data_IF_882469464435
#
_entry.id   IF_882469464435
#
_cell.length_a   1.000
_cell.length_b   1.000
_cell.length_c   1.000
_cell.angle_alpha   90.00
_cell.angle_beta   90.00
_cell.angle_gamma   90.00
#
_symmetry.space_group_name_H-M   'P 1'
#
loop_
_entity.id
_entity.type
_entity.pdbx_description
1 polymer ?
#
# COMPACT_ATOMS: atom_id res chain seq x y z
N UNK A 1 17.55 -14.36 17.65
CA UNK A 1 17.59 -12.89 17.08
C UNK A 1 18.90 -12.34 17.69
N UNK A 2 19.91 -11.54 17.36
CA UNK A 2 20.84 -10.99 17.85
C UNK A 2 20.62 -9.67 18.59
N UNK A 3 21.08 -10.18 20.01
CA UNK A 3 20.92 -8.37 20.76
C UNK A 3 21.20 -7.08 20.20
N UNK A 4 21.60 -6.75 19.39
CA UNK A 4 22.00 -5.77 18.84
C UNK A 4 20.62 -5.56 17.86
N UNK A 5 19.95 -6.24 17.37
CA UNK A 5 19.05 -6.10 16.46
C UNK A 5 17.78 -5.84 17.14
N UNK A 6 17.34 -6.18 18.55
CA UNK A 6 16.29 -5.97 19.32
C UNK A 6 16.51 -4.57 19.60
N UNK A 7 17.95 -4.08 20.29
CA UNK A 7 18.20 -2.60 20.69
C UNK A 7 17.69 -1.49 19.78
N UNK A 8 17.88 -1.87 18.28
CA UNK A 8 17.41 -1.03 17.27
C UNK A 8 16.29 -1.23 16.67
N UNK A 9 15.63 -2.03 17.36
CA UNK A 9 13.96 -2.29 17.07
C UNK A 9 13.42 -1.35 18.21
N UNK A 10 13.87 -1.75 19.03
CA UNK A 10 13.46 -0.54 20.25
C UNK A 10 13.25 0.27 20.31
N UNK A 11 14.66 0.86 19.68
CA UNK A 11 15.14 2.61 19.00
C UNK A 11 13.94 3.09 18.93
N UNK A 12 13.33 2.56 17.89
CA UNK A 12 12.49 3.00 16.65
C UNK A 12 11.34 2.96 17.54
N UNK A 13 10.68 2.11 18.48
CA UNK A 13 9.30 2.38 19.28
C UNK A 13 9.17 3.72 19.83
N UNK A 14 8.57 4.20 19.99
CA UNK A 14 8.12 5.26 20.99
C UNK A 14 7.14 5.36 21.68
N UNK A 15 6.47 5.44 22.81
CA UNK A 15 5.29 5.68 23.55
C UNK A 15 4.25 6.42 23.12
N UNK A 16 2.95 5.67 23.19
CA UNK A 16 1.37 5.79 22.38
C UNK A 16 0.81 5.87 23.66
N UNK A 17 -0.16 7.05 23.41
CA UNK A 17 -1.30 6.75 24.33
C UNK A 17 -2.38 6.07 23.72
N UNK A 18 -2.53 5.99 22.57
CA UNK A 18 -3.69 5.12 21.54
C UNK A 18 -3.02 5.03 20.44
N UNK A 19 -3.57 3.65 20.17
CA UNK A 19 -3.51 2.99 18.90
C UNK A 19 -4.48 3.48 17.83
N UNK A 20 -4.35 3.56 16.81
CA UNK A 20 -5.36 3.89 15.42
C UNK A 20 -5.53 2.38 15.08
N UNK A 21 -5.04 1.69 15.21
CA UNK A 21 -5.28 -0.02 14.25
C UNK A 21 -4.50 -1.02 15.32
N UNK A 22 -5.05 -2.09 15.90
CA UNK A 22 -4.57 -3.33 16.80
C UNK A 22 -4.50 -4.08 15.15
N UNK A 23 -3.59 -4.57 14.72
CA UNK A 23 -3.69 -5.66 14.01
C UNK A 23 -3.07 -7.03 14.98
N UNK A 24 -4.03 -8.01 14.73
CA UNK A 24 -3.88 -8.90 15.22
C UNK A 24 -3.48 -10.19 13.77
N UNK A 25 -2.26 -11.01 14.60
CA UNK A 25 -1.52 -12.04 13.66
C UNK A 25 -2.51 -13.16 13.60
N UNK A 26 -3.08 -13.71 12.57
CA UNK A 26 -3.28 -14.59 11.95
C UNK A 26 -2.27 -15.97 11.68
N UNK A 27 -1.68 -17.01 11.88
CA UNK A 27 -0.78 -17.41 11.48
C UNK A 27 -1.47 -18.42 10.08
N UNK A 28 -2.54 -18.41 9.85
CA UNK A 28 -3.13 -18.73 8.51
C UNK A 28 -3.43 -18.45 7.02
N UNK A 29 -2.72 -17.19 7.34
CA UNK A 29 -2.26 -16.17 6.24
C UNK A 29 -1.14 -15.78 6.00
N UNK A 30 -0.32 -16.13 4.63
CA UNK A 30 1.11 -15.58 4.76
C UNK A 30 1.30 -14.42 4.63
N UNK A 31 2.23 -13.63 5.63
CA UNK A 31 2.74 -12.50 5.56
C UNK A 31 2.81 -11.58 3.97
N UNK A 32 3.31 -12.18 3.36
CA UNK A 32 2.61 -11.09 2.06
C UNK A 32 1.27 -10.47 1.44
N UNK A 33 0.73 -11.64 1.87
CA UNK A 33 -0.48 -11.37 1.19
C UNK A 33 -1.15 -10.41 2.40
N UNK A 34 -0.74 -9.96 3.77
CA UNK A 34 -0.99 -8.89 4.78
C UNK A 34 -0.20 -7.41 4.29
N UNK A 35 1.07 -7.56 3.53
CA UNK A 35 1.96 -6.75 3.19
C UNK A 35 1.12 -5.97 1.88
N UNK A 36 0.70 -6.92 1.08
CA UNK A 36 -0.33 -6.60 -0.22
C UNK A 36 -1.81 -5.85 0.00
N UNK A 37 -2.32 -6.23 0.99
CA UNK A 37 -3.84 -5.99 1.61
C UNK A 37 -3.47 -4.45 2.44
N UNK A 38 -1.96 -4.66 3.20
CA UNK A 38 -1.93 -2.89 3.61
C UNK A 38 -1.52 -1.69 2.42
N UNK A 39 -1.19 -2.59 1.71
CA UNK A 39 -0.16 -1.56 0.85
C UNK A 39 -1.29 -0.94 -0.31
N UNK A 40 -2.21 -2.24 -0.64
CA UNK A 40 -3.48 -1.78 -1.25
C UNK A 40 -4.99 -0.41 0.00
N UNK A 41 -4.64 -0.87 0.75
CA UNK A 41 -5.78 -0.37 1.95
C UNK A 41 -4.93 0.90 1.98
N UNK A 42 -3.67 1.51 2.04
CA UNK A 42 -3.16 3.05 2.41
C UNK A 42 -2.76 3.68 1.23
N UNK A 43 -2.22 2.68 0.22
CA UNK A 43 -1.32 3.24 -0.46
C UNK A 43 -2.14 3.71 -2.29
N UNK A 44 -3.75 3.35 -2.24
CA UNK A 44 -4.43 3.87 -3.44
C UNK A 44 -5.23 5.03 -3.68
N UNK A 45 -4.62 5.85 -2.41
CA UNK A 45 -5.03 7.57 -2.77
C UNK A 45 -3.71 8.14 -3.87
N UNK A 46 -2.76 7.57 -3.32
CA UNK A 46 -1.40 8.21 -3.81
C UNK A 46 -1.30 7.40 -5.12
N UNK A 47 -1.38 6.07 -5.31
CA UNK A 47 -1.36 5.18 -6.22
C UNK A 47 -2.60 5.94 -7.74
N UNK A 48 -3.58 6.15 -6.99
CA UNK A 48 -4.68 6.65 -7.90
C UNK A 48 -4.47 7.82 -8.74
N UNK A 49 -3.95 9.01 -7.53
CA UNK A 49 -3.58 10.50 -7.77
C UNK A 49 -2.38 10.07 -9.18
N UNK A 50 -1.38 9.75 -8.88
CA UNK A 50 -0.21 9.78 -9.56
C UNK A 50 -0.55 9.10 -11.22
N UNK A 51 -1.52 7.59 -11.25
CA UNK A 51 -2.25 7.37 -12.17
C UNK A 51 -3.01 8.09 -12.84
N UNK A 52 -4.05 9.33 -12.47
CA UNK A 52 -4.73 9.75 -13.08
C UNK A 52 -3.43 10.88 -13.61
N UNK A 53 -2.80 11.67 -12.89
CA UNK A 53 -2.00 12.66 -13.57
C UNK A 53 -1.10 12.11 -14.96
N UNK A 54 -0.50 11.05 -15.13
CA UNK A 54 0.42 10.25 -15.67
C UNK A 54 -0.71 9.51 -17.17
N UNK A 55 -2.00 9.21 -16.56
CA UNK A 55 -2.62 9.01 -18.15
C UNK A 55 -3.36 10.00 -18.33
N UNK A 56 -3.79 11.45 -17.88
CA UNK A 56 -3.61 12.59 -18.12
C UNK A 56 -3.09 13.26 -19.28
N UNK A 57 -1.53 13.46 -18.75
CA UNK A 57 -0.62 13.78 -19.13
C UNK A 57 -0.12 13.10 -20.67
N UNK A 58 -0.13 11.65 -20.80
CA UNK A 58 -0.21 10.70 -22.06
C UNK A 58 -0.91 10.62 -22.67
N UNK A 59 -2.42 10.94 -22.61
CA UNK A 59 -3.86 11.22 -23.30
C UNK A 59 -3.04 12.49 -23.96
N UNK A 60 -3.09 13.81 -23.20
CA UNK A 60 -2.63 15.16 -24.30
C UNK A 60 -1.39 14.87 -25.29
N UNK A 61 -0.45 14.27 -24.65
CA UNK A 61 0.42 14.24 -25.30
C UNK A 61 0.23 13.24 -26.92
N UNK A 62 -0.16 12.45 -26.96
CA UNK A 62 -0.98 11.82 -27.80
C UNK A 62 -2.16 12.79 -28.51
N UNK A 63 -2.71 13.57 -27.91
CA UNK A 63 -4.16 14.18 -28.66
C UNK A 63 -3.26 15.08 -29.15
N UNK A 64 -1.75 15.54 -28.94
CA UNK A 64 -0.87 16.73 -29.60
C UNK A 64 -0.63 16.22 -30.57
N UNK A 65 -0.36 14.97 -31.22
CA UNK A 65 0.46 13.95 -31.90
C UNK A 65 1.74 14.19 -31.40
N UNK A 66 2.02 14.48 -30.50
CA UNK A 66 3.77 14.38 -29.80
C UNK A 66 3.96 12.65 -29.94
N UNK A 67 2.90 11.57 -29.15
CA UNK A 67 3.07 10.52 -29.72
C UNK A 67 2.90 10.02 -30.97
N UNK A 68 3.33 8.74 -31.19
CA UNK A 68 2.95 7.61 -32.32
C UNK A 68 2.08 6.82 -31.80
N UNK A 69 1.43 6.65 -33.41
CA UNK A 69 -0.06 5.46 -33.18
C UNK A 69 0.34 4.36 -33.70
N UNK A 70 1.15 3.65 -33.01
CA UNK A 70 1.61 2.48 -34.39
C UNK A 70 0.39 1.51 -34.49
N UNK A 71 -0.67 1.68 -33.90
CA UNK A 71 -1.71 0.44 -34.06
C UNK A 71 -3.11 1.37 -34.47
N UNK A 72 -3.59 0.91 -35.45
CA UNK A 72 -5.15 0.86 -36.07
C UNK A 72 -6.26 0.09 -35.23
N UNK A 73 -7.55 0.44 -35.02
CA UNK A 73 -8.69 -0.25 -35.12
C UNK A 73 -9.78 0.22 -35.88
N UNK A 74 -10.52 -0.68 -36.21
CA UNK A 74 -11.68 -0.24 -36.88
C UNK A 74 -12.66 -0.30 -35.62
N UNK A 75 -13.31 0.88 -35.39
CA UNK A 75 -14.76 1.00 -34.34
C UNK A 75 -15.61 0.94 -35.73
N UNK A 76 -16.56 0.19 -34.96
CA UNK A 76 -17.57 -0.17 -35.21
C UNK A 76 -19.03 0.12 -34.23
N UNK A 77 -19.18 1.19 -34.16
CA UNK A 77 -20.28 1.53 -33.32
C UNK A 77 -21.20 2.84 -33.61
N UNK A 78 -22.81 2.25 -33.28
CA UNK A 78 -23.84 3.08 -33.92
C UNK A 78 -23.71 3.08 -35.38
N UNK A 79 -23.63 2.24 -36.26
CA UNK A 79 -23.28 2.44 -37.52
C UNK A 79 -22.25 3.28 -37.96
N UNK A 80 -21.01 4.22 -36.97
CA UNK A 80 -19.46 4.36 -37.14
C UNK A 80 -18.88 3.20 -38.05
N UNK A 81 -18.24 3.25 -39.05
CA UNK A 81 -17.24 2.74 -39.31
C UNK A 81 -15.98 3.02 -39.77
N UNK A 82 -15.28 3.04 -38.93
CA UNK A 82 -14.07 3.71 -39.15
C UNK A 82 -12.41 3.10 -38.70
N UNK A 83 -11.25 3.07 -39.32
CA UNK A 83 -10.10 2.97 -38.81
C UNK A 83 -9.73 4.01 -37.90
N UNK A 84 -9.55 3.76 -37.18
CA UNK A 84 -9.06 4.81 -35.82
C UNK A 84 -7.67 4.79 -35.58
N UNK A 85 -6.45 5.70 -35.31
CA UNK A 85 -5.19 5.35 -34.61
C UNK A 85 -5.77 4.90 -33.10
N UNK A 86 -4.78 4.07 -32.46
CA UNK A 86 -4.95 3.49 -31.12
C UNK A 86 -2.82 4.14 -30.71
N UNK A 87 -3.28 4.65 -29.63
CA UNK A 87 -2.08 4.74 -29.09
C UNK A 87 -2.20 3.89 -27.43
N UNK A 88 -1.13 2.47 -27.43
CA UNK A 88 -1.24 1.86 -26.20
C UNK A 88 -0.48 2.70 -24.92
N UNK A 89 0.18 3.68 -25.48
CA UNK A 89 0.68 3.85 -24.59
C UNK A 89 0.22 5.09 -22.96
N UNK A 90 -0.92 5.15 -22.78
CA UNK A 90 -2.09 5.62 -22.17
C UNK A 90 -2.21 4.32 -21.09
N UNK A 91 -2.44 3.11 -21.49
CA UNK A 91 -2.80 1.84 -20.88
C UNK A 91 -1.28 1.66 -20.85
N UNK A 92 0.04 1.63 -20.91
CA UNK A 92 1.16 0.99 -20.79
C UNK A 92 1.70 2.09 -19.81
N UNK A 93 1.69 3.66 -19.93
CA UNK A 93 1.96 4.37 -18.69
C UNK A 93 1.23 4.19 -17.68
N UNK A 94 -0.39 3.75 -17.51
CA UNK A 94 -1.25 3.92 -16.49
C UNK A 94 -1.13 2.44 -15.47
N UNK A 95 -0.63 1.57 -16.32
CA UNK A 95 -0.43 0.45 -15.49
C UNK A 95 1.00 0.39 -14.88
N UNK A 96 1.94 0.32 -15.85
CA UNK A 96 3.46 0.73 -14.89
C UNK A 96 3.21 1.69 -14.11
N UNK A 97 2.50 2.93 -13.83
CA UNK A 97 2.50 4.07 -13.14
C UNK A 97 1.85 3.65 -12.14
N UNK A 98 0.97 2.91 -11.90
CA UNK A 98 -0.10 2.25 -10.82
C UNK A 98 0.52 1.59 -10.01
N UNK A 99 1.21 0.69 -11.07
CA UNK A 99 2.36 -0.80 -9.69
C UNK A 99 3.53 0.23 -9.50
N UNK A 100 4.05 1.01 -10.14
CA UNK A 100 5.14 1.59 -9.45
C UNK A 100 4.93 2.70 -8.06
N UNK A 101 3.06 3.20 -8.40
CA UNK A 101 3.06 4.35 -7.18
C UNK A 101 2.22 3.39 -6.09
N UNK A 102 1.94 2.27 -6.27
CA UNK A 102 2.19 1.17 -5.58
C UNK A 102 2.80 0.90 -4.43
N UNK A 103 3.95 0.29 -5.15
CA UNK A 103 5.41 0.13 -4.22
C UNK A 103 5.78 1.30 -3.99
N UNK A 104 6.19 2.90 -4.45
CA UNK A 104 6.41 4.09 -3.64
C UNK A 104 5.32 4.38 -2.91
N UNK A 105 4.45 3.92 -2.52
CA UNK A 105 3.69 4.96 -1.42
C UNK A 105 3.63 4.44 0.01
N UNK A 106 4.42 3.87 0.22
CA UNK A 106 5.04 3.77 1.83
C UNK A 106 6.27 4.52 2.07
N UNK A 107 6.98 5.30 1.25
CA UNK A 107 8.13 5.86 1.01
C UNK A 107 7.39 7.13 1.00
N UNK A 108 6.51 7.46 0.55
CA UNK A 108 5.67 8.79 0.21
C UNK A 108 5.57 9.32 1.38
N UNK A 109 6.15 10.65 1.63
CA UNK A 109 6.12 11.43 3.11
C UNK A 109 4.97 12.43 2.88
N UNK A 110 4.80 12.60 2.20
CA UNK A 110 3.04 13.63 1.93
C UNK A 110 2.06 13.14 2.60
N UNK A 111 1.50 11.58 2.81
CA UNK A 111 1.06 11.08 4.06
C UNK A 111 1.18 10.78 5.35
N UNK A 112 1.55 12.11 5.89
CA UNK A 112 2.23 12.06 7.13
C UNK A 112 1.39 11.52 8.74
N UNK A 113 0.18 11.29 8.21
CA UNK A 113 -0.04 10.20 9.06
C UNK A 113 -0.67 8.97 9.16
N UNK A 114 0.08 8.16 9.19
CA UNK A 114 0.42 6.91 9.34
C UNK A 114 -0.13 6.31 10.41
N UNK A 115 -1.02 5.62 10.47
CA UNK A 115 -2.13 5.39 11.59
C UNK A 115 -0.66 4.81 12.38
N UNK A 116 -0.69 4.50 13.63
CA UNK A 116 0.03 4.60 15.04
C UNK A 116 -0.37 3.15 15.14
N UNK A 117 -0.19 1.77 14.90
CA UNK A 117 -0.52 0.51 14.58
C UNK A 117 0.29 -0.40 16.01
N UNK A 118 -0.52 -1.03 16.57
CA UNK A 118 0.07 -2.08 17.41
C UNK A 118 0.42 -3.59 16.69
N UNK A 119 1.17 -4.06 15.94
CA UNK A 119 1.24 -5.45 15.61
C UNK A 119 2.13 -6.07 16.57
N UNK A 120 0.73 -7.24 17.19
CA UNK A 120 1.33 -8.45 18.12
C UNK A 120 2.96 -8.83 17.81
N UNK A 121 3.40 -9.72 16.56
CA UNK A 121 4.50 -10.09 16.35
C UNK A 121 5.47 -9.20 16.76
N UNK A 122 5.54 -7.86 16.58
CA UNK A 122 6.61 -6.93 16.43
C UNK A 122 6.33 -6.18 17.87
N UNK A 123 5.78 -6.24 18.69
CA UNK A 123 5.16 -5.37 19.69
C UNK A 123 5.34 -6.28 21.14
N UNK A 124 5.11 -7.75 20.82
CA UNK A 124 5.26 -8.94 21.98
C UNK A 124 6.84 -9.07 21.67
N UNK A 125 7.60 -9.50 23.24
CA UNK A 125 8.68 -10.17 22.41
C UNK A 125 8.84 -11.64 22.38
N UNK A 126 9.12 -12.43 20.88
CA UNK A 126 8.91 -13.58 20.93
C UNK A 126 10.08 -14.73 21.39
N UNK A 127 11.09 -14.17 21.79
CA UNK A 127 12.12 -14.75 22.46
C UNK A 127 12.66 -14.80 23.87
N UNK A 128 12.09 -14.36 25.17
CA UNK A 128 11.78 -14.67 26.18
C UNK A 128 10.42 -14.94 26.53
N UNK A 129 10.18 -16.10 26.86
CA UNK A 129 8.83 -16.81 27.68
C UNK A 129 8.21 -16.02 28.59
N UNK A 130 8.57 -15.48 29.25
CA UNK A 130 8.36 -14.99 30.26
C UNK A 130 7.74 -13.54 29.71
N UNK A 131 8.08 -12.67 29.20
CA UNK A 131 8.09 -11.40 28.59
C UNK A 131 6.94 -11.83 27.15
N UNK A 132 7.00 -12.89 26.68
CA UNK A 132 6.25 -13.20 26.12
C UNK A 132 4.51 -13.50 26.43
N UNK A 133 4.52 -14.21 27.29
CA UNK A 133 3.72 -14.50 28.12
C UNK A 133 3.13 -13.26 28.41
N UNK A 134 3.69 -12.11 29.51
CA UNK A 134 3.33 -10.94 30.09
C UNK A 134 3.08 -9.80 29.01
N UNK A 135 3.17 -10.09 27.33
CA UNK A 135 2.98 -9.75 26.29
C UNK A 135 1.49 -9.87 25.83
N UNK A 136 1.36 -11.05 26.26
CA UNK A 136 -0.18 -12.18 25.83
C UNK A 136 -1.34 -11.57 26.30
N UNK A 137 -0.91 -11.83 27.45
CA UNK A 137 -1.73 -11.34 28.96
C UNK A 137 -2.32 -9.68 29.04
N UNK A 138 -1.73 -9.07 28.14
CA UNK A 138 -1.77 -7.88 28.22
C UNK A 138 -2.46 -7.14 26.73
N UNK A 139 -2.50 -7.88 25.80
CA UNK A 139 -3.22 -7.85 24.68
C UNK A 139 -4.72 -7.51 25.24
N UNK A 140 -5.48 -7.55 25.68
CA UNK A 140 -6.54 -7.13 26.76
C UNK A 140 -6.61 -5.77 26.48
N UNK A 141 -5.69 -5.08 27.38
CA UNK A 141 -4.84 -3.63 27.41
C UNK A 141 -4.80 -2.59 26.54
N UNK A 142 -3.83 -3.37 25.50
CA UNK A 142 -3.60 -2.33 23.84
C UNK A 142 -4.85 -2.94 23.26
N UNK A 143 -5.51 -3.83 22.99
CA UNK A 143 -6.79 -3.52 22.29
C UNK A 143 -7.74 -2.80 23.35
N UNK A 144 -8.22 -2.48 24.10
CA UNK A 144 -8.82 -1.29 24.83
C UNK A 144 -8.49 0.06 24.70
N UNK A 145 -6.91 0.46 24.21
CA UNK A 145 -6.82 1.24 24.14
C UNK A 145 -6.57 2.04 22.00
N UNK A 146 -7.16 0.59 21.46
CA UNK A 146 -7.04 0.72 20.04
C UNK A 146 -8.39 1.15 19.78
N UNK A 147 -8.10 2.12 18.51
CA UNK A 147 -9.53 2.58 17.91
C UNK A 147 -10.26 1.49 16.85
N UNK A 148 -9.49 0.80 16.62
CA UNK A 148 -9.95 -0.46 15.35
C UNK A 148 -9.26 -1.40 15.67
N UNK A 149 -9.90 -2.83 15.89
CA UNK A 149 -9.59 -4.17 15.80
C UNK A 149 -9.45 -4.73 14.41
N UNK A 150 -8.03 -5.09 13.03
CA UNK A 150 -7.60 -5.91 12.36
C UNK A 150 -7.29 -6.94 12.32
N UNK A 151 -7.75 -8.40 11.66
CA UNK A 151 -6.72 -9.74 11.47
C UNK A 151 -7.15 -10.02 10.23
#
# INVERSE_FOLDING_TARGET
>A
MDERAKSKLWDRSEPVDRFDVFFSHTWRTPGRWKVLSLLFQYGWPFTLTCWACVASFVFFLGAFGWLPTPLTFRADVLGFQKICPFAPWVYLSGVFTALLALFLSPYWLFFCNSPKCFLDVVSINQVEPDLMERGIYGLGGFLSISNQLRV
#
